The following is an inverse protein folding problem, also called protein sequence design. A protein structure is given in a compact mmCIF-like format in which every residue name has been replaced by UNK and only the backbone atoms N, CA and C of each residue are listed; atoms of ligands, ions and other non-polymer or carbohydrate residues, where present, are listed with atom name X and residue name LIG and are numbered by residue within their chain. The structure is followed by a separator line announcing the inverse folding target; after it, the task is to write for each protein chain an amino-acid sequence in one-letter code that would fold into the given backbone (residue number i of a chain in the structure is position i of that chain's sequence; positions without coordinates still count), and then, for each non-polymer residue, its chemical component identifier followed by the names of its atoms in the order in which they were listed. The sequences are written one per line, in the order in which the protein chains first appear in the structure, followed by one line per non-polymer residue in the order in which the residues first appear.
data_IF_902370536066
#
_entry.id   IF_902370536066
#
_cell.length_a   1.000
_cell.length_b   1.000
_cell.length_c   1.000
_cell.angle_alpha   90.00
_cell.angle_beta   90.00
_cell.angle_gamma   90.00
#
_symmetry.space_group_name_H-M   'P 1'
#
loop_
_entity.id
_entity.type
_entity.pdbx_description
1 polymer ?
#
# COMPACT_ATOMS: atom_id res chain seq x y z
N UNK A 1 -19.07 -10.25 12.90
CA UNK A 1 -17.89 -9.18 13.41
C UNK A 1 -17.84 -7.91 13.21
N UNK A 2 -18.32 -7.40 12.37
CA UNK A 2 -18.96 -6.02 12.32
C UNK A 2 -19.36 -5.30 13.05
N UNK A 3 -20.55 -5.66 14.21
CA UNK A 3 -21.53 -5.72 14.79
C UNK A 3 -20.66 -4.91 16.24
N UNK A 4 -19.33 -6.22 16.26
CA UNK A 4 -18.38 -5.79 17.46
C UNK A 4 -17.59 -4.36 17.59
N UNK A 5 -16.88 -4.35 16.04
CA UNK A 5 -16.73 -3.59 15.84
C UNK A 5 -17.51 -1.74 16.11
N UNK A 6 -18.38 -1.88 15.72
CA UNK A 6 -19.59 -0.65 16.02
C UNK A 6 -19.33 -0.55 17.60
N UNK A 7 -19.94 -1.66 17.93
CA UNK A 7 -19.91 -1.69 19.76
C UNK A 7 -18.66 -1.00 20.18
N UNK A 8 -17.90 -1.45 19.67
CA UNK A 8 -16.35 -1.11 20.65
C UNK A 8 -16.56 0.97 20.22
N UNK A 9 -16.52 0.83 18.84
CA UNK A 9 -16.73 2.22 18.43
C UNK A 9 -17.91 2.97 19.26
N UNK A 10 -18.84 3.00 19.33
CA UNK A 10 -20.40 3.10 20.56
C UNK A 10 -19.49 3.45 21.70
N UNK A 11 -18.91 2.53 22.78
CA UNK A 11 -18.74 2.28 23.46
C UNK A 11 -17.06 3.97 23.49
N UNK A 12 -16.33 3.78 22.56
CA UNK A 12 -15.75 4.99 22.65
C UNK A 12 -16.33 6.63 22.53
N UNK A 13 -17.33 6.42 21.54
CA UNK A 13 -18.21 7.84 21.78
C UNK A 13 -18.93 8.07 22.77
N UNK A 14 -19.30 7.23 23.23
CA UNK A 14 -19.78 7.19 24.88
C UNK A 14 -18.81 7.85 26.21
N UNK A 15 -17.62 7.84 26.01
CA UNK A 15 -16.62 8.19 26.42
C UNK A 15 -15.45 7.04 27.31
N UNK A 16 -15.62 6.05 26.76
CA UNK A 16 -14.81 4.97 27.04
C UNK A 16 -13.23 5.14 26.30
N UNK A 17 -12.24 5.24 26.71
CA UNK A 17 -10.66 5.02 26.05
C UNK A 17 -11.00 3.43 26.22
N UNK A 18 -10.48 2.95 24.93
CA UNK A 18 -10.25 1.42 24.68
C UNK A 18 -9.27 1.17 24.04
N UNK A 19 -8.50 0.12 25.07
CA UNK A 19 -7.49 -0.58 23.95
C UNK A 19 -7.57 -1.72 23.16
N UNK A 20 -7.72 -1.70 21.64
CA UNK A 20 -7.76 -2.49 21.35
C UNK A 20 -6.61 -3.66 20.30
N UNK A 21 -6.65 -4.87 20.76
CA UNK A 21 -4.74 -5.40 20.29
C UNK A 21 -5.94 -6.58 19.13
N UNK A 22 -5.35 -6.22 17.66
CA UNK A 22 -5.26 -7.15 16.51
C UNK A 22 -4.22 -6.94 16.01
N UNK A 23 -4.24 -8.23 15.17
CA UNK A 23 -2.72 -8.65 14.11
C UNK A 23 -3.70 -8.27 12.54
N UNK A 24 -5.05 -8.18 12.36
CA UNK A 24 -5.71 -7.80 11.47
C UNK A 24 -5.78 -6.18 11.46
N UNK A 25 -5.33 -6.14 9.99
CA UNK A 25 -4.81 -4.19 9.93
C UNK A 25 -6.17 -3.45 9.50
N UNK A 26 -6.65 -4.39 8.61
CA UNK A 26 -8.01 -3.67 8.50
C UNK A 26 -8.81 -3.22 9.62
N UNK A 27 -9.35 -3.94 10.34
CA UNK A 27 -10.13 -3.50 11.47
C UNK A 27 -8.93 -2.37 12.57
N UNK A 28 -7.76 -2.96 12.51
CA UNK A 28 -7.18 -1.89 13.34
C UNK A 28 -7.56 -0.19 12.87
N UNK A 29 -7.44 -0.29 11.57
CA UNK A 29 -7.76 1.08 10.60
C UNK A 29 -8.64 1.24 10.70
N UNK A 30 -9.69 0.62 10.71
CA UNK A 30 -11.67 0.32 10.84
C UNK A 30 -12.16 1.59 12.04
N UNK A 31 -11.40 1.41 12.94
CA UNK A 31 -11.63 1.55 14.78
C UNK A 31 -10.49 2.60 15.62
N UNK A 32 -9.19 2.66 15.13
CA UNK A 32 -8.72 2.77 16.02
C UNK A 32 -8.01 4.55 15.61
N UNK A 33 -8.18 5.41 16.57
CA UNK A 33 -7.49 6.85 16.42
C UNK A 33 -6.38 7.21 16.43
N UNK A 34 -5.54 6.10 17.28
CA UNK A 34 -4.08 5.82 17.63
C UNK A 34 -3.67 4.35 17.18
N UNK A 35 -2.71 4.06 16.49
CA UNK A 35 -1.94 2.79 16.53
C UNK A 35 -0.41 2.63 16.86
N UNK A 36 -0.38 1.36 17.74
CA UNK A 36 1.29 1.31 18.02
C UNK A 36 1.56 0.22 17.53
N UNK A 37 2.67 -0.34 16.46
CA UNK A 37 3.04 -1.36 16.03
C UNK A 37 3.86 -2.18 16.75
N UNK A 38 3.72 -3.07 17.23
CA UNK A 38 4.49 -4.06 18.66
C UNK A 38 4.79 -5.31 17.59
N UNK A 39 6.68 -5.39 17.76
CA UNK A 39 7.50 -6.74 16.97
C UNK A 39 8.38 -6.71 18.58
N UNK A 40 8.01 -8.18 18.79
CA UNK A 40 9.77 -8.77 20.00
C UNK A 40 9.65 -8.20 21.24
N UNK A 41 8.30 -7.45 21.47
CA UNK A 41 8.14 -6.70 23.15
C UNK A 41 8.64 -5.09 22.63
N UNK A 42 8.54 -4.89 21.63
CA UNK A 42 9.20 -3.34 21.41
C UNK A 42 8.10 -2.88 20.34
N UNK A 43 7.86 -1.48 21.15
CA UNK A 43 7.21 -0.42 20.07
C UNK A 43 8.33 -0.48 18.71
N UNK A 44 7.92 -0.54 17.49
CA UNK A 44 8.29 -0.35 16.29
C UNK A 44 7.99 1.06 15.33
N UNK A 45 6.95 1.78 15.89
CA UNK A 45 6.04 2.71 15.61
C UNK A 45 4.91 2.85 15.96
N UNK A 46 4.72 4.39 16.19
CA UNK A 46 3.27 5.06 17.00
C UNK A 46 2.93 6.08 15.66
N UNK A 47 1.47 6.58 15.61
CA UNK A 47 0.96 7.28 14.69
C UNK A 47 -0.51 7.23 14.14
N UNK A 48 -1.05 7.86 13.71
CA UNK A 48 -2.29 7.42 13.00
C UNK A 48 -1.99 6.59 11.91
N UNK A 49 -3.06 6.01 11.45
CA UNK A 49 -2.74 5.31 10.13
C UNK A 49 -1.96 6.03 8.90
N UNK A 50 -2.31 6.97 8.62
CA UNK A 50 -1.99 8.17 7.88
C UNK A 50 -0.48 8.48 7.88
N UNK A 51 -0.27 9.02 9.42
CA UNK A 51 1.11 9.54 9.45
C UNK A 51 2.16 7.62 9.45
N UNK A 52 1.57 6.86 9.92
CA UNK A 52 1.89 5.31 9.47
C UNK A 52 2.25 4.78 8.24
N UNK A 53 1.44 5.13 7.21
CA UNK A 53 1.73 4.86 5.68
C UNK A 53 2.72 6.06 5.34
N UNK A 54 2.30 7.57 5.67
CA UNK A 54 3.71 7.90 5.61
C UNK A 54 4.97 7.75 5.71
N UNK A 55 5.16 6.51 6.68
CA UNK A 55 6.44 6.37 7.14
C UNK A 55 7.68 5.39 6.12
N UNK A 56 6.38 5.32 5.20
CA UNK A 56 7.62 3.82 4.54
C UNK A 56 7.27 4.61 3.21
N UNK A 57 8.40 3.98 2.25
CA UNK A 57 8.97 4.52 1.18
C UNK A 57 8.19 4.29 -0.63
N UNK A 58 7.12 3.68 0.17
CA UNK A 58 6.32 3.00 -1.30
C UNK A 58 4.93 3.92 -0.84
N UNK A 59 4.80 4.86 -1.69
CA UNK A 59 3.49 5.45 -1.69
C UNK A 59 2.48 5.04 -2.74
N UNK A 60 2.44 4.14 -3.53
CA UNK A 60 1.34 3.62 -4.73
C UNK A 60 2.18 2.76 -5.17
N UNK A 61 1.36 1.37 -5.16
CA UNK A 61 1.67 0.34 -5.96
C UNK A 61 0.50 0.00 -7.11
N UNK A 62 1.04 0.48 -8.89
CA UNK A 62 0.25 0.37 -9.74
C UNK A 62 0.18 -1.55 -10.79
N UNK A 63 -0.65 -1.83 -10.83
CA UNK A 63 -0.67 -3.65 -11.31
C UNK A 63 -1.69 -3.13 -12.94
N UNK A 64 -0.19 -3.68 -13.44
CA UNK A 64 -1.22 -4.30 -15.07
C UNK A 64 -1.28 -5.57 -15.30
N UNK A 65 -2.40 -5.66 -15.73
CA UNK A 65 -2.37 -7.14 -16.14
C UNK A 65 -2.49 -7.57 -17.62
N UNK A 66 -2.62 -8.76 -18.06
CA UNK A 66 -1.93 -8.68 -19.57
C UNK A 66 -1.69 -7.97 -20.73
N UNK A 67 -0.52 -7.36 -20.52
CA UNK A 67 0.29 -6.26 -20.66
C UNK A 67 1.89 -7.10 -21.34
N UNK A 68 1.68 -6.31 -22.95
CA UNK A 68 2.87 -6.68 -23.54
C UNK A 68 3.87 -5.58 -23.75
N UNK A 69 4.96 -5.99 -22.90
CA UNK A 69 5.94 -5.14 -23.21
C UNK A 69 7.30 -5.13 -23.83
N UNK A 70 8.06 -4.42 -25.23
CA UNK A 70 8.90 -4.73 -24.94
C UNK A 70 10.15 -4.21 -23.92
N UNK A 71 11.45 -4.68 -24.40
CA UNK A 71 12.64 -4.72 -23.20
C UNK A 71 12.58 -3.39 -23.62
N UNK A 72 12.58 -2.29 -24.37
CA UNK A 72 12.28 -0.84 -24.43
C UNK A 72 11.32 -0.06 -23.31
N UNK A 73 10.61 -0.35 -23.82
CA UNK A 73 9.43 0.00 -23.28
C UNK A 73 9.16 -0.41 -21.75
N UNK A 74 9.49 -1.34 -21.43
CA UNK A 74 9.91 -1.92 -20.14
C UNK A 74 10.98 -1.46 -19.58
N UNK A 75 12.27 -0.86 -20.07
CA UNK A 75 13.29 -0.37 -19.37
C UNK A 75 12.93 1.19 -19.68
N UNK A 76 11.90 1.95 -20.35
CA UNK A 76 11.09 3.47 -19.86
C UNK A 76 10.79 3.66 -18.94
N UNK A 77 9.80 2.57 -18.57
CA UNK A 77 8.63 2.17 -17.55
C UNK A 77 9.78 2.49 -16.58
N UNK A 78 10.86 1.24 -16.33
CA UNK A 78 11.33 1.12 -15.07
C UNK A 78 12.60 2.46 -14.61
N UNK A 79 12.83 3.92 -15.62
CA UNK A 79 13.49 5.02 -15.27
C UNK A 79 12.31 6.12 -15.36
N UNK A 80 11.23 5.52 -15.29
CA UNK A 80 10.66 6.68 -15.18
C UNK A 80 10.40 7.37 -13.63
N UNK A 81 10.16 8.75 -13.44
CA UNK A 81 10.24 9.25 -12.40
C UNK A 81 9.07 8.57 -10.93
N UNK A 82 10.03 8.68 -9.85
CA UNK A 82 9.21 8.14 -8.35
C UNK A 82 9.42 6.54 -8.85
N UNK A 83 9.75 5.98 -10.01
CA UNK A 83 9.81 4.49 -9.91
C UNK A 83 11.16 3.74 -9.36
N UNK A 84 10.46 3.27 -8.25
CA UNK A 84 11.93 2.56 -7.42
C UNK A 84 11.93 0.97 -7.21
N UNK A 85 10.93 0.66 -7.71
CA UNK A 85 10.99 -0.87 -8.46
C UNK A 85 9.88 -1.45 -9.22
N UNK A 86 9.85 -2.40 -10.46
CA UNK A 86 9.67 -2.65 -11.49
C UNK A 86 9.39 -3.86 -12.25
N UNK A 87 8.48 -4.96 -11.14
CA UNK A 87 8.43 -6.29 -11.73
C UNK A 87 7.88 -6.65 -12.36
N UNK A 88 8.20 -7.34 -13.88
CA UNK A 88 7.45 -7.71 -15.10
C UNK A 88 7.30 -9.60 -14.99
N UNK A 89 6.70 -10.11 -14.99
CA UNK A 89 6.37 -11.74 -14.90
C UNK A 89 5.25 -12.16 -15.65
N UNK A 90 5.01 -12.59 -16.72
CA UNK A 90 4.40 -13.42 -17.47
C UNK A 90 3.13 -12.33 -17.67
N UNK A 91 3.59 -11.55 -18.50
CA UNK A 91 2.45 -10.50 -18.86
C UNK A 91 1.64 -9.53 -17.85
N UNK A 92 2.06 -9.73 -16.70
CA UNK A 92 2.07 -8.88 -15.42
C UNK A 92 3.32 -8.17 -14.59
N UNK A 93 2.90 -6.55 -14.69
CA UNK A 93 4.13 -5.31 -14.37
C UNK A 93 3.53 -4.98 -13.21
N UNK A 94 4.03 -5.28 -12.05
CA UNK A 94 3.92 -4.70 -10.66
C UNK A 94 4.68 -3.18 -10.83
N UNK A 95 4.57 -2.16 -10.49
CA UNK A 95 5.44 -0.81 -10.16
C UNK A 95 5.33 -0.73 -8.89
N UNK A 96 6.44 0.34 -8.51
CA UNK A 96 6.25 0.75 -7.33
C UNK A 96 6.93 2.18 -7.08
N UNK A 97 5.96 3.46 -6.55
CA UNK A 97 6.61 4.60 -6.71
C UNK A 97 6.74 5.15 -5.23
N UNK A 98 7.80 5.89 -5.41
CA UNK A 98 8.11 6.70 -4.08
C UNK A 98 6.65 7.87 -4.39
N UNK A 99 5.62 8.61 -3.13
CA UNK A 99 4.94 9.08 -2.93
C UNK A 99 3.77 8.92 -3.76
N UNK A 100 3.05 9.50 -3.67
CA UNK A 100 1.38 9.39 -4.31
C UNK A 100 1.30 10.08 -5.75
N UNK A 101 2.19 11.27 -6.05
CA UNK A 101 1.28 12.66 -6.88
C UNK A 101 1.35 11.72 -8.20
N UNK A 102 0.24 11.72 -9.02
CA UNK A 102 0.07 11.58 -10.40
C UNK A 102 0.84 10.82 -11.23
N UNK A 103 1.45 9.53 -10.57
CA UNK A 103 1.97 8.42 -11.45
C UNK A 103 0.81 7.69 -12.14
N UNK A 104 -0.25 7.09 -11.77
CA UNK A 104 -0.68 6.50 -12.38
C UNK A 104 -1.28 7.35 -13.40
N UNK A 105 -1.05 8.95 -14.07
CA UNK A 105 -1.75 9.74 -15.04
C UNK A 105 -0.41 9.42 -15.75
N UNK A 106 0.48 9.71 -15.27
CA UNK A 106 1.87 9.44 -16.01
C UNK A 106 2.14 8.48 -16.75
N UNK A 107 1.60 7.21 -16.15
CA UNK A 107 1.78 6.01 -16.95
C UNK A 107 0.89 5.62 -18.01
N UNK A 108 -0.41 6.20 -17.65
CA UNK A 108 -1.36 6.42 -18.83
C UNK A 108 -1.29 6.78 -19.99
N UNK A 109 -0.46 8.10 -19.81
CA UNK A 109 0.17 8.99 -20.73
C UNK A 109 1.31 8.60 -21.67
N UNK A 110 2.05 7.75 -20.82
CA UNK A 110 3.05 7.00 -22.02
C UNK A 110 2.17 5.80 -22.55
N UNK A 111 1.38 5.10 -21.97
CA UNK A 111 0.71 4.09 -22.34
C UNK A 111 -0.13 4.09 -23.49
N UNK A 112 -0.69 5.64 -23.98
CA UNK A 112 -1.94 6.17 -24.71
C UNK A 112 -0.04 6.19 -25.94
N UNK A 113 0.58 7.17 -25.60
CA UNK A 113 1.53 7.62 -26.64
C UNK A 113 1.90 6.35 -27.17
N UNK A 114 2.47 5.19 -26.82
CA UNK A 114 3.29 3.70 -26.44
C UNK A 114 1.86 3.01 -27.71
N UNK A 115 1.02 3.65 -27.61
CA UNK A 115 -0.41 2.29 -28.18
C UNK A 115 -0.42 1.07 -27.12
N UNK A 116 0.18 1.17 -26.03
CA UNK A 116 0.02 0.21 -24.95
C UNK A 116 -1.25 -0.38 -24.75
N UNK A 117 -1.88 -1.64 -24.80
CA UNK A 117 -3.30 -2.06 -24.52
C UNK A 117 -2.57 -3.37 -23.14
N UNK A 118 -3.13 -2.78 -22.27
CA UNK A 118 -3.48 -4.05 -20.60
C UNK A 118 -4.86 -4.47 -20.59
N UNK A 119 -4.98 -6.21 -20.45
CA UNK A 119 -6.48 -6.36 -20.36
C UNK A 119 -6.95 -5.81 -18.95
N UNK A 120 -6.19 -5.16 -17.79
CA UNK A 120 -6.32 -4.33 -16.27
C UNK A 120 -5.86 -3.45 -15.79
N UNK A 121 -5.67 -2.73 -14.90
CA UNK A 121 -5.11 -1.74 -14.86
C UNK A 121 -5.66 -1.18 -13.35
N UNK A 122 -4.71 -1.06 -12.02
CA UNK A 122 -5.28 -0.66 -11.11
C UNK A 122 -4.19 -0.17 -10.61
N UNK A 123 -4.64 0.89 -9.54
CA UNK A 123 -3.32 1.30 -8.61
C UNK A 123 -4.47 1.30 -6.87
N UNK A 124 -3.05 0.73 -5.73
CA UNK A 124 -3.39 0.60 -4.45
C UNK A 124 -2.31 1.84 -3.67
N UNK A 125 -2.69 2.08 -2.54
CA UNK A 125 -2.28 2.78 -1.56
C UNK A 125 -1.48 2.37 -0.78
N UNK A 126 -0.69 2.57 -0.32
CA UNK A 126 0.07 1.45 1.46
C UNK A 126 -0.75 1.28 1.85
N UNK A 127 -1.02 0.25 2.59
CA UNK A 127 -1.23 0.01 3.70
C UNK A 127 -0.59 -0.39 5.35
N UNK A 128 -1.34 -0.38 6.03
CA UNK A 128 -0.57 -0.69 7.50
C UNK A 128 0.33 -2.04 7.37
N UNK A 129 -0.37 -3.20 7.10
CA UNK A 129 0.48 -3.90 6.53
C UNK A 129 2.09 -3.69 5.51
N UNK A 130 2.03 -2.75 4.61
CA UNK A 130 2.81 -2.58 3.85
C UNK A 130 3.93 -1.99 4.94
N UNK A 131 3.29 -1.10 6.19
CA UNK A 131 3.94 -0.48 7.14
C UNK A 131 4.47 -1.76 7.78
N UNK A 132 4.05 -2.47 8.35
CA UNK A 132 4.61 -3.49 9.20
C UNK A 132 5.69 -4.11 8.69
N UNK A 133 6.02 -4.93 7.41
CA UNK A 133 6.18 -5.44 6.23
C UNK A 133 7.94 -4.96 5.99
N UNK A 134 7.70 -3.31 5.71
CA UNK A 134 8.82 -2.37 5.55
C UNK A 134 9.38 -2.34 6.93
N UNK A 135 9.14 -2.02 8.07
CA UNK A 135 9.60 -1.60 9.25
C UNK A 135 10.56 -3.29 9.69
N UNK A 136 9.62 -4.29 10.03
CA UNK A 136 9.93 -5.36 9.94
C UNK A 136 11.36 -6.07 9.45
N UNK A 137 11.10 -5.37 8.36
CA UNK A 137 12.22 -5.94 7.30
C UNK A 137 11.95 -7.18 6.65
N UNK A 138 10.61 -7.76 6.93
CA UNK A 138 10.31 -10.02 7.00
C UNK A 138 9.63 -9.04 5.64
N UNK A 139 9.91 -9.64 4.46
CA UNK A 139 9.48 -10.24 3.11
C UNK A 139 7.95 -11.04 3.92
N UNK A 140 7.09 -11.14 3.24
CA UNK A 140 5.61 -11.96 3.72
C UNK A 140 6.42 -13.13 3.30
N UNK A 141 6.39 -13.92 4.19
CA UNK A 141 6.74 -15.36 4.78
C UNK A 141 5.64 -15.75 5.09
N UNK A 142 4.79 -16.54 3.87
CA UNK A 142 3.82 -17.51 3.64
C UNK A 142 2.76 -17.16 4.70
#
# INVERSE_FOLDING_TARGET
RNKILEGIQEMNRNGSTIIYTSHYMEEVEQICTRIAILDHGRCLAQGTAEELKAMIKTGEKIHMEAVVLSPEQLAYIRNMPHVYAAEYKEGNLELRFEGTDNNLLRLLGYMEQEKLVCGRLFSELPTLNDVFLEITGKELRD
#
